data_IF_367450476033
#
_entry.id   IF_367450476033
#
_cell.length_a   1.000
_cell.length_b   1.000
_cell.length_c   1.000
_cell.angle_alpha   90.00
_cell.angle_beta   90.00
_cell.angle_gamma   90.00
#
_symmetry.space_group_name_H-M   'P 1'
#
loop_
_entity.id
_entity.type
_entity.pdbx_description
1 polymer ?
#
# COMPACT_ATOMS: atom_id res chain seq x y z
N UNK A 1 13.42 -18.84 16.96
CA UNK A 1 14.33 -17.69 16.45
C UNK A 1 15.41 -17.82 15.76
N UNK A 2 15.21 -18.47 14.04
CA UNK A 2 16.35 -18.94 13.67
C UNK A 2 17.34 -17.86 13.42
N UNK A 3 18.91 -17.75 13.70
CA UNK A 3 20.01 -17.21 13.17
C UNK A 3 19.94 -15.79 12.87
N UNK A 4 19.34 -14.56 13.26
CA UNK A 4 19.72 -13.27 12.20
C UNK A 4 20.75 -12.78 12.90
N UNK A 5 21.69 -12.39 11.90
CA UNK A 5 22.90 -11.93 12.01
C UNK A 5 21.93 -10.75 12.83
N UNK A 6 22.93 -10.06 14.16
CA UNK A 6 23.44 -8.51 14.60
C UNK A 6 22.87 -7.27 13.67
N UNK A 7 23.70 -7.53 12.62
CA UNK A 7 23.94 -6.39 11.19
C UNK A 7 22.62 -6.78 10.95
N UNK A 8 21.57 -7.64 10.46
CA UNK A 8 20.67 -8.02 9.85
C UNK A 8 19.14 -7.13 10.62
N UNK A 9 19.23 -7.54 11.88
CA UNK A 9 18.44 -6.51 13.10
C UNK A 9 18.85 -5.19 12.75
N UNK A 10 19.47 -4.46 13.10
CA UNK A 10 20.11 -3.05 12.55
C UNK A 10 19.72 -2.98 11.45
N UNK A 11 19.80 -3.53 10.55
CA UNK A 11 19.34 -3.12 9.07
C UNK A 11 18.15 -3.23 9.02
N UNK A 12 16.94 -3.82 9.00
CA UNK A 12 15.83 -4.27 9.42
C UNK A 12 15.35 -2.70 10.04
N UNK A 13 15.96 -2.37 11.49
CA UNK A 13 15.46 -1.20 12.00
C UNK A 13 15.32 0.30 11.24
N UNK A 14 16.53 0.03 10.40
CA UNK A 14 16.46 1.02 9.18
C UNK A 14 15.72 1.24 8.04
N UNK A 15 15.51 0.25 8.06
CA UNK A 15 14.26 -0.07 6.96
C UNK A 15 12.97 0.49 7.50
N UNK A 16 12.31 0.00 8.75
CA UNK A 16 10.98 -0.06 9.30
C UNK A 16 11.25 1.72 9.76
N UNK A 17 12.33 2.41 10.03
CA UNK A 17 12.26 3.51 10.41
C UNK A 17 11.83 4.37 9.05
N UNK A 18 12.83 4.21 7.86
CA UNK A 18 12.32 4.58 6.83
C UNK A 18 11.01 4.46 6.17
N UNK A 19 10.39 3.77 6.80
CA UNK A 19 8.63 3.08 6.41
C UNK A 19 7.65 4.17 6.77
N UNK A 20 7.89 4.31 8.35
CA UNK A 20 7.19 5.44 8.95
C UNK A 20 7.38 6.51 8.83
N UNK A 21 9.10 7.10 8.51
CA UNK A 21 9.15 8.18 7.42
C UNK A 21 8.35 8.47 6.23
N UNK A 22 7.99 7.63 5.48
CA UNK A 22 7.20 7.29 3.86
C UNK A 22 5.66 7.70 4.58
N UNK A 23 5.59 6.87 5.09
CA UNK A 23 3.91 7.35 5.63
C UNK A 23 3.78 8.46 6.22
N UNK A 24 4.46 9.18 7.10
CA UNK A 24 4.42 10.81 7.45
C UNK A 24 4.48 11.41 6.24
N UNK A 25 5.29 11.15 5.20
CA UNK A 25 5.18 12.25 4.03
C UNK A 25 4.19 12.05 3.28
N UNK A 26 3.03 10.66 3.18
CA UNK A 26 2.56 10.52 1.92
C UNK A 26 0.96 11.15 3.21
N UNK A 27 0.92 11.01 4.22
CA UNK A 27 -0.06 11.75 5.32
C UNK A 27 0.15 12.75 5.10
N UNK A 28 1.31 13.99 5.13
CA UNK A 28 1.35 15.30 4.65
C UNK A 28 0.82 15.41 2.92
N UNK A 29 1.23 14.39 1.97
CA UNK A 29 0.93 14.56 0.73
C UNK A 29 -0.89 14.25 0.70
N UNK A 30 -1.16 13.48 1.31
CA UNK A 30 -3.38 13.50 1.06
C UNK A 30 -3.47 14.31 1.76
N UNK A 31 -3.09 14.82 2.87
CA UNK A 31 -3.59 16.09 3.48
C UNK A 31 -3.37 17.38 2.88
N UNK A 32 -2.56 17.61 2.03
CA UNK A 32 -2.68 18.45 0.93
C UNK A 32 -3.04 18.41 -0.50
N UNK A 33 -4.05 17.44 -0.38
CA UNK A 33 -4.60 16.74 -1.90
C UNK A 33 -6.17 17.40 -2.11
N UNK A 34 -6.81 17.83 -0.78
CA UNK A 34 -8.05 18.20 -1.14
C UNK A 34 -8.68 19.67 -1.81
N UNK A 35 -6.78 20.41 -2.28
CA UNK A 35 -6.97 21.59 -3.10
C UNK A 35 -6.81 21.40 -4.33
N UNK A 36 -6.79 20.13 -4.84
CA UNK A 36 -6.17 19.61 -6.35
C UNK A 36 -7.79 18.88 -7.16
N UNK A 37 -7.03 19.43 -8.10
CA UNK A 37 -8.16 18.37 -9.47
C UNK A 37 -7.81 17.25 -9.39
N UNK A 38 -8.94 16.04 -9.81
CA UNK A 38 -8.59 14.78 -10.46
C UNK A 38 -7.92 14.38 -11.14
N UNK A 39 -7.50 15.74 -12.16
CA UNK A 39 -6.16 15.25 -13.25
C UNK A 39 -4.79 15.44 -12.42
N UNK A 40 -4.70 16.76 -11.72
CA UNK A 40 -3.61 16.73 -10.79
C UNK A 40 -2.83 15.66 -10.01
N UNK A 41 -4.10 14.80 -9.40
CA UNK A 41 -3.68 13.25 -8.94
C UNK A 41 -2.98 12.84 -9.53
N UNK A 42 -3.52 12.08 -10.79
CA UNK A 42 -3.01 11.30 -11.63
C UNK A 42 -1.20 12.25 -12.69
N UNK A 43 -1.08 13.37 -12.42
CA UNK A 43 0.22 13.91 -12.40
C UNK A 43 1.28 13.79 -11.59
N UNK A 44 0.70 13.96 -10.18
CA UNK A 44 1.54 13.18 -8.61
C UNK A 44 1.43 11.84 -9.23
N UNK A 45 1.06 10.70 -9.52
CA UNK A 45 0.60 9.49 -9.55
C UNK A 45 2.31 9.11 -10.83
N UNK A 46 2.08 9.90 -11.95
CA UNK A 46 3.28 9.78 -12.89
C UNK A 46 4.71 10.40 -12.14
N UNK A 47 3.85 11.13 -11.60
CA UNK A 47 5.29 12.12 -11.23
C UNK A 47 5.99 11.00 -9.74
N UNK A 48 5.40 10.87 -9.24
CA UNK A 48 5.72 9.50 -8.44
C UNK A 48 6.50 8.47 -9.23
N UNK A 49 6.29 7.85 -9.91
CA UNK A 49 6.95 6.52 -11.12
C UNK A 49 8.31 7.30 -11.24
N UNK A 50 8.41 8.78 -11.88
CA UNK A 50 9.12 9.05 -12.57
C UNK A 50 10.25 9.53 -11.40
N UNK A 51 10.13 9.80 -10.13
CA UNK A 51 11.11 10.15 -8.79
C UNK A 51 11.28 8.86 -8.40
N UNK A 52 10.63 7.61 -8.84
CA UNK A 52 11.05 6.24 -8.24
C UNK A 52 11.90 5.55 -9.48
N UNK A 53 11.96 6.31 -10.72
CA UNK A 53 12.71 5.90 -11.93
C UNK A 53 14.25 6.16 -11.95
N UNK A 54 13.96 7.62 -11.16
CA UNK A 54 15.67 8.52 -10.68
C UNK A 54 16.10 8.44 -9.33
N UNK A 55 15.36 8.05 -8.34
CA UNK A 55 15.60 6.45 -7.26
C UNK A 55 16.84 5.98 -7.54
N UNK A 56 16.17 4.68 -8.72
CA UNK A 56 16.61 3.57 -8.93
C UNK A 56 17.90 3.88 -10.00
N UNK A 57 17.75 5.30 -10.46
CA UNK A 57 19.13 5.39 -11.30
C UNK A 57 20.62 6.15 -10.29
N UNK A 58 20.17 6.46 -9.06
CA UNK A 58 21.05 6.91 -8.60
C UNK A 58 21.59 5.15 -7.57
N UNK A 59 22.77 5.01 -7.70
CA UNK A 59 23.79 3.97 -7.64
C UNK A 59 23.99 4.14 -5.98
N UNK A 60 23.24 2.81 -5.30
CA UNK A 60 23.65 3.00 -3.75
C UNK A 60 25.29 2.73 -3.36
N UNK A 61 25.60 4.13 -2.82
CA UNK A 61 26.95 4.35 -2.14
C UNK A 61 27.15 3.95 -1.01
N UNK A 62 27.79 3.05 -0.23
CA UNK A 62 27.66 3.14 1.32
C UNK A 62 28.50 4.19 1.63
N UNK A 63 29.28 4.66 1.07
CA UNK A 63 30.80 6.01 1.34
C UNK A 63 30.20 6.94 1.70
N UNK A 64 28.97 7.40 0.89
CA UNK A 64 27.93 8.71 0.59
C UNK A 64 27.08 8.97 1.59
N UNK A 65 26.46 10.13 1.76
CA UNK A 65 25.47 10.38 2.75
C UNK A 65 24.01 10.22 1.61
N UNK A 66 23.25 9.30 2.27
CA UNK A 66 21.75 9.00 1.87
C UNK A 66 20.74 9.59 1.86
N UNK A 67 21.23 11.04 2.40
CA UNK A 67 20.10 12.24 2.17
C UNK A 67 19.71 12.68 1.10
N UNK A 68 20.15 12.63 -0.08
CA UNK A 68 19.48 13.08 -1.05
C UNK A 68 18.51 11.91 -1.40
N UNK A 69 18.70 10.62 -1.41
CA UNK A 69 17.98 9.34 -1.81
C UNK A 69 16.85 9.10 -0.48
N UNK A 70 16.65 9.57 0.85
CA UNK A 70 15.81 10.07 1.28
C UNK A 70 14.76 11.49 0.99
N UNK A 71 15.18 12.24 0.44
CA UNK A 71 14.52 13.42 0.33
C UNK A 71 13.82 12.68 -1.26
N UNK A 72 14.60 12.15 -1.62
CA UNK A 72 13.66 11.13 -3.29
C UNK A 72 12.64 10.48 -2.87
N UNK A 73 13.03 9.73 -1.82
CA UNK A 73 12.00 9.00 -1.67
C UNK A 73 10.71 9.41 -0.54
N UNK A 74 10.98 10.49 0.12
CA UNK A 74 10.01 11.17 1.04
C UNK A 74 8.91 12.25 0.06
N UNK A 75 9.98 12.93 -1.35
CA UNK A 75 9.04 13.47 -2.09
C UNK A 75 8.19 12.34 -3.36
N UNK A 76 9.11 10.84 -3.51
CA UNK A 76 7.93 9.48 -3.75
C UNK A 76 6.42 9.52 -3.14
N UNK A 77 6.93 9.59 -1.63
CA UNK A 77 5.77 9.00 -0.76
C UNK A 77 4.75 10.27 -0.37
N UNK A 78 5.36 11.63 -0.57
CA UNK A 78 4.25 12.89 -0.82
C UNK A 78 3.30 12.41 -2.02
N UNK A 79 4.15 12.24 -3.36
CA UNK A 79 3.36 12.31 -4.60
C UNK A 79 2.15 11.15 -4.32
N UNK A 80 2.78 9.88 -4.19
CA UNK A 80 1.85 9.09 -3.80
C UNK A 80 0.63 9.20 -2.72
N UNK A 81 0.97 10.14 -1.80
CA UNK A 81 -0.19 10.72 -0.91
C UNK A 81 -1.01 11.50 -1.69
N UNK A 82 -0.58 12.42 -2.12
CA UNK A 82 -1.66 13.39 -3.37
C UNK A 82 -2.20 12.30 -4.32
N UNK A 83 -1.72 11.58 -4.64
CA UNK A 83 -1.94 10.64 -6.16
C UNK A 83 -3.63 9.73 -5.04
N UNK A 84 -3.29 9.65 -4.19
CA UNK A 84 -4.05 8.63 -3.41
C UNK A 84 -5.98 9.56 -2.87
N UNK A 85 -5.06 11.13 -2.38
CA UNK A 85 -5.81 11.96 -1.95
C UNK A 85 -7.44 12.20 -2.47
N UNK A 86 -7.53 12.32 -3.77
CA UNK A 86 -9.24 12.17 -3.84
C UNK A 86 -9.58 11.19 -3.71
N UNK A 87 -9.53 9.84 -3.34
CA UNK A 87 -10.48 8.67 -3.12
C UNK A 87 -10.75 9.15 -1.25
N UNK A 88 -9.59 9.46 -0.73
CA UNK A 88 -9.60 9.89 0.17
C UNK A 88 -10.69 11.04 0.78
N UNK A 89 -10.68 12.07 0.02
CA UNK A 89 -12.09 12.60 0.12
C UNK A 89 -13.03 12.46 -0.27
N UNK A 90 -13.65 11.83 -1.22
CA UNK A 90 -14.76 11.06 -1.15
C UNK A 90 -15.02 10.25 -0.44
N UNK A 91 -14.59 9.33 -0.09
CA UNK A 91 -14.63 8.18 0.97
C UNK A 91 -15.06 9.63 2.31
N UNK A 92 -14.12 10.50 3.08
CA UNK A 92 -14.45 11.02 3.79
C UNK A 92 -16.01 11.79 3.84
N UNK A 93 -16.24 12.35 2.61
CA UNK A 93 -17.32 13.39 2.36
C UNK A 93 -18.13 12.35 2.46
N UNK A 94 -18.44 11.54 1.77
CA UNK A 94 -19.69 10.23 1.96
C UNK A 94 -20.09 9.12 2.94
N UNK A 95 -19.01 8.74 3.59
CA UNK A 95 -18.84 8.09 4.57
C UNK A 95 -18.05 8.59 6.01
N UNK A 96 -17.62 9.47 6.15
CA UNK A 96 -16.97 10.05 7.55
C UNK A 96 -15.45 9.54 7.36
N UNK A 97 -14.80 10.33 8.37
CA UNK A 97 -13.26 10.16 8.90
C UNK A 97 -13.04 8.52 9.39
N UNK A 98 -14.02 8.28 9.99
CA UNK A 98 -13.49 6.95 11.19
C UNK A 98 -13.43 6.00 10.60
N UNK A 99 -13.91 6.27 9.08
CA UNK A 99 -13.55 4.64 8.02
C UNK A 99 -12.42 4.46 7.45
N UNK A 100 -11.28 6.11 7.31
CA UNK A 100 -10.11 6.05 6.98
C UNK A 100 -9.01 5.63 8.41
N UNK A 101 -9.38 5.83 9.07
CA UNK A 101 -8.69 5.68 10.49
C UNK A 101 -8.67 4.36 10.76
N UNK A 102 -10.35 3.44 10.48
CA UNK A 102 -10.52 2.06 10.78
C UNK A 102 -9.53 1.45 9.70
N UNK A 103 -9.09 1.89 8.46
CA UNK A 103 -8.84 1.77 7.38
C UNK A 103 -7.05 1.34 7.53
N UNK A 104 -6.80 2.23 7.90
CA UNK A 104 -5.45 2.60 8.42
C UNK A 104 -4.69 1.30 9.32
N UNK A 105 -5.30 1.09 10.43
CA UNK A 105 -5.69 0.31 11.68
C UNK A 105 -5.77 -1.29 11.59
N UNK A 106 -6.48 -1.41 10.59
CA UNK A 106 -6.40 -2.75 9.80
C UNK A 106 -5.77 -3.02 8.53
N UNK A 107 -4.60 -1.77 8.28
CA UNK A 107 -3.75 -2.36 7.14
C UNK A 107 -2.66 -2.26 7.74
N UNK A 108 -2.49 -1.71 8.73
CA UNK A 108 -1.12 -1.77 9.87
C UNK A 108 -0.91 -2.93 10.89
N UNK A 109 -2.05 -3.19 11.29
CA UNK A 109 -2.01 -5.12 11.71
C UNK A 109 -2.08 -5.79 11.21
N UNK A 110 -2.52 -6.07 10.02
CA UNK A 110 -2.33 -6.87 8.65
C UNK A 110 -1.24 -6.75 8.37
N UNK A 111 -0.58 -5.57 8.15
CA UNK A 111 0.89 -6.03 8.00
C UNK A 111 1.95 -5.73 8.37
N UNK A 112 1.79 -5.70 10.33
CA UNK A 112 2.69 -6.52 11.24
C UNK A 112 2.13 -7.75 11.43
N UNK A 113 1.41 -8.39 11.32
CA UNK A 113 1.11 -9.92 11.48
C UNK A 113 1.89 -10.54 10.01
N UNK A 114 1.58 -9.95 9.06
CA UNK A 114 2.02 -10.73 8.11
C UNK A 114 4.02 -10.17 8.41
N UNK A 115 4.34 -9.17 8.14
CA UNK A 115 5.78 -8.95 8.82
C UNK A 115 6.16 -10.00 9.83
N UNK A 116 5.70 -10.18 10.86
CA UNK A 116 6.15 -11.25 11.73
C UNK A 116 6.10 -12.52 11.39
N UNK A 117 5.29 -12.98 10.59
CA UNK A 117 4.85 -14.22 10.37
C UNK A 117 6.02 -14.39 9.12
N UNK A 118 6.43 -13.50 8.16
CA UNK A 118 7.44 -13.72 7.19
C UNK A 118 8.55 -14.26 8.13
N UNK A 119 9.01 -13.22 9.03
CA UNK A 119 10.58 -13.38 10.07
C UNK A 119 10.01 -14.89 10.66
N UNK A 120 8.93 -15.39 11.13
CA UNK A 120 8.94 -16.48 11.93
C UNK A 120 9.24 -17.61 10.97
N UNK A 121 8.76 -17.21 9.71
CA UNK A 121 8.64 -18.55 8.88
C UNK A 121 10.03 -19.03 8.44
N UNK A 122 10.42 -20.36 7.92
CA UNK A 122 11.86 -20.39 7.46
C UNK A 122 12.03 -19.77 6.28
N UNK A 123 13.58 -19.86 6.14
CA UNK A 123 14.16 -18.58 5.14
C UNK A 123 13.87 -19.12 3.69
N UNK A 124 13.61 -18.28 2.62
CA UNK A 124 13.47 -18.20 1.46
C UNK A 124 12.22 -19.48 1.29
N UNK A 125 10.76 -19.80 2.03
CA UNK A 125 9.96 -20.15 2.38
C UNK A 125 9.09 -19.83 1.83
N UNK A 126 8.67 -18.81 1.31
CA UNK A 126 8.27 -17.21 0.98
C UNK A 126 8.35 -16.82 -0.15
N UNK A 127 9.43 -17.03 -1.07
CA UNK A 127 9.94 -16.74 -2.05
C UNK A 127 9.67 -17.03 -3.27
N UNK A 128 9.13 -18.32 -3.31
CA UNK A 128 8.45 -19.58 -4.31
C UNK A 128 6.89 -18.77 -4.66
N UNK A 129 6.24 -18.27 -3.92
CA UNK A 129 5.41 -17.47 -4.51
C UNK A 129 5.19 -15.88 -4.98
N UNK A 130 6.52 -15.22 -5.04
CA UNK A 130 6.94 -14.44 -5.99
C UNK A 130 6.16 -14.65 -7.61
N UNK A 131 6.44 -15.62 -8.36
CA UNK A 131 6.12 -15.91 -9.56
C UNK A 131 4.39 -15.48 -9.31
N UNK A 132 3.63 -16.79 -8.93
CA UNK A 132 2.18 -16.44 -9.05
C UNK A 132 1.85 -15.24 -8.38
N UNK A 133 2.28 -14.44 -7.36
CA UNK A 133 2.17 -12.70 -7.01
C UNK A 133 2.30 -11.55 -8.51
N UNK A 134 3.34 -12.04 -8.82
CA UNK A 134 3.78 -11.39 -10.40
C UNK A 134 2.49 -11.47 -11.05
N UNK A 135 2.22 -12.58 -11.76
CA UNK A 135 1.32 -13.38 -12.27
C UNK A 135 -0.21 -12.70 -11.98
N UNK A 136 0.02 -12.74 -10.31
CA UNK A 136 -1.87 -12.10 -9.89
C UNK A 136 -1.81 -10.42 -10.42
N UNK A 137 -0.87 -10.03 -9.97
CA UNK A 137 -0.37 -8.53 -9.88
C UNK A 137 -1.00 -8.32 -12.37
N UNK A 138 -0.05 -9.02 -12.64
CA UNK A 138 -0.79 -8.74 -14.26
C UNK A 138 -1.91 -8.83 -14.56
N UNK A 139 -2.87 -9.72 -13.84
CA UNK A 139 -4.35 -10.22 -13.93
C UNK A 139 -5.03 -8.56 -13.58
N UNK A 140 -4.59 -8.63 -12.58
CA UNK A 140 -4.82 -7.00 -11.56
C UNK A 140 -4.91 -5.79 -12.60
N UNK A 141 -3.89 -5.55 -13.29
CA UNK A 141 -3.43 -4.69 -14.39
C UNK A 141 -4.45 -5.06 -15.54
N UNK A 142 -4.98 -5.82 -16.16
CA UNK A 142 -5.26 -6.24 -17.16
C UNK A 142 -7.06 -5.88 -16.76
N UNK A 143 -7.44 -6.51 -15.64
CA UNK A 143 -8.71 -6.14 -15.12
C UNK A 143 -9.06 -4.98 -14.92
N UNK A 144 -8.03 -4.03 -14.32
CA UNK A 144 -8.26 -2.05 -14.16
C UNK A 144 -8.01 -1.86 -15.67
N UNK A 145 -7.46 -2.00 -16.48
CA UNK A 145 -7.62 -1.59 -18.27
C UNK A 145 -8.84 -1.92 -18.59
N UNK A 146 -9.36 -3.37 -18.71
CA UNK A 146 -10.37 -3.32 -19.31
C UNK A 146 -11.92 -3.09 -18.52
N UNK A 147 -11.08 -2.34 -16.79
CA UNK A 147 -13.00 -1.73 -16.52
C UNK A 147 -13.04 -0.42 -16.72
N UNK A 148 -11.85 0.04 -17.41
CA UNK A 148 -11.58 1.74 -17.94
C UNK A 148 -13.16 1.56 -19.05
N UNK A 149 -13.15 0.66 -19.61
CA UNK A 149 -13.73 0.91 -20.88
C UNK A 149 -15.16 0.01 -20.86
N UNK A 150 -15.16 -1.04 -19.73
CA UNK A 150 -16.25 -1.78 -19.71
C UNK A 150 -17.14 -1.14 -18.33
N UNK A 151 -16.77 -0.26 -17.69
CA UNK A 151 -17.30 0.05 -16.32
C UNK A 151 -17.88 -0.88 -15.63
N UNK A 152 -17.37 -1.88 -15.30
CA UNK A 152 -18.17 -3.01 -14.63
C UNK A 152 -18.30 -2.92 -12.90
N UNK A 153 -19.21 -3.08 -12.33
CA UNK A 153 -18.94 -2.75 -11.15
C UNK A 153 -18.44 -4.25 -10.14
N UNK A 154 -18.60 -5.42 -10.97
CA UNK A 154 -18.24 -6.73 -10.67
C UNK A 154 -16.34 -7.38 -11.00
N UNK A 155 -16.11 -6.26 -12.03
CA UNK A 155 -14.53 -6.52 -12.62
C UNK A 155 -13.84 -5.12 -11.17
N UNK A 156 -14.69 -4.24 -10.60
CA UNK A 156 -13.87 -3.92 -10.22
C UNK A 156 -13.88 -4.39 -8.69
N UNK A 157 -15.54 -5.14 -8.08
CA UNK A 157 -15.28 -5.63 -6.88
C UNK A 157 -14.18 -6.83 -6.59
N UNK A 158 -13.86 -7.55 -7.70
CA UNK A 158 -12.67 -8.47 -8.31
C UNK A 158 -11.73 -8.32 -7.88
N UNK A 159 -11.24 -6.99 -8.65
CA UNK A 159 -10.05 -5.83 -8.58
C UNK A 159 -9.53 -5.42 -7.27
N UNK A 160 -10.63 -5.17 -6.22
CA UNK A 160 -10.41 -4.98 -4.62
C UNK A 160 -10.32 -6.21 -4.03
N UNK A 161 -11.13 -7.16 -4.12
CA UNK A 161 -10.78 -8.30 -3.45
C UNK A 161 -9.52 -9.11 -3.74
N UNK A 162 -9.25 -9.86 -4.84
CA UNK A 162 -8.32 -9.96 -5.26
C UNK A 162 -6.86 -9.14 -5.23
N UNK A 163 -7.16 -8.07 -5.82
CA UNK A 163 -6.13 -7.50 -4.93
C UNK A 163 -5.55 -7.26 -3.75
N UNK A 164 -6.58 -7.35 -2.59
CA UNK A 164 -6.22 -7.42 -1.27
C UNK A 164 -5.50 -8.47 -0.89
N UNK A 165 -5.74 -9.59 -1.16
CA UNK A 165 -5.13 -10.72 -1.52
C UNK A 165 -3.83 -10.68 -2.02
N UNK A 166 -3.79 -10.16 -3.19
CA UNK A 166 -1.79 -10.68 -3.47
C UNK A 166 -1.19 -9.32 -3.10
N UNK A 167 -1.68 -8.13 -2.21
CA UNK A 167 -1.01 -7.30 -1.59
C UNK A 167 -0.13 -7.68 -0.59
N UNK A 168 -1.35 -8.37 0.28
CA UNK A 168 -0.91 -9.55 1.44
C UNK A 168 0.08 -10.02 1.12
N UNK A 169 -0.43 -10.72 0.06
CA UNK A 169 1.31 -11.90 -0.26
C UNK A 169 2.39 -11.16 -0.38
N UNK A 170 2.14 -10.16 -1.38
CA UNK A 170 3.31 -9.35 -1.11
C UNK A 170 4.41 -8.87 0.03
N UNK A 171 3.50 -8.34 0.87
CA UNK A 171 4.33 -8.24 2.11
C UNK A 171 5.24 -8.89 2.86
N UNK A 172 4.31 -9.90 2.76
CA UNK A 172 5.21 -11.11 3.69
C UNK A 172 6.28 -11.66 2.53
N UNK A 173 6.07 -11.95 0.99
CA UNK A 173 7.02 -12.11 0.39
C UNK A 173 8.60 -10.91 0.24
N UNK A 174 7.74 -9.85 0.44
CA UNK A 174 8.86 -8.36 -0.11
C UNK A 174 9.75 -8.56 1.51
N UNK A 175 8.75 -9.06 2.71
CA UNK A 175 10.01 -9.16 4.22
C UNK A 175 10.74 -10.13 3.82
N UNK A 176 10.23 -11.23 3.20
CA UNK A 176 11.27 -12.31 3.64
C UNK A 176 12.28 -11.82 2.26
N UNK A 177 12.24 -11.25 1.33
CA UNK A 177 13.56 -10.70 0.61
C UNK A 177 14.27 -10.04 0.83
N UNK A 178 13.69 -8.90 1.94
CA UNK A 178 14.26 -8.09 2.51
C UNK A 178 15.38 -8.23 3.73
N UNK A 179 15.29 -9.72 4.47
CA UNK A 179 16.17 -10.51 5.16
C UNK A 179 16.83 -11.09 4.47
N UNK A 180 16.46 -11.97 3.22
CA UNK A 180 17.30 -12.68 2.32
C UNK A 180 18.63 -11.61 1.59
N UNK A 181 18.17 -10.24 1.32
CA UNK A 181 19.31 -9.18 0.39
C UNK A 181 19.83 -8.84 1.67
N UNK A 182 19.69 -8.91 2.81
CA UNK A 182 20.49 -8.08 4.41
C UNK A 182 21.51 -8.79 4.60
N UNK A 183 20.96 -10.29 4.71
CA UNK A 183 22.35 -11.31 4.86
C UNK A 183 22.67 -11.83 3.31
N UNK A 184 22.39 -11.06 2.49
CA UNK A 184 23.42 -11.71 1.42
C UNK A 184 24.41 -10.62 1.42
N UNK A 185 24.19 -9.45 2.49
CA UNK A 185 25.14 -8.46 2.08
C UNK A 185 25.02 -7.15 1.35
N UNK A 186 23.32 -7.10 0.78
CA UNK A 186 22.83 -6.01 0.46
C UNK A 186 22.06 -5.14 0.92
N UNK A 187 22.46 -4.04 1.71
CA UNK A 187 21.99 -3.51 2.45
C UNK A 187 21.48 -1.82 2.30
N UNK A 188 21.30 -1.93 1.35
CA UNK A 188 19.72 -0.72 0.47
C UNK A 188 18.69 -0.55 1.34
N UNK A 189 19.03 -0.34 2.43
CA UNK A 189 17.54 -0.12 3.23
C UNK A 189 16.78 1.05 2.68
N UNK A 190 17.16 2.03 1.66
CA UNK A 190 16.20 2.94 1.18
C UNK A 190 15.49 2.29 -0.10
N UNK A 191 15.88 1.45 -0.63
CA UNK A 191 15.05 0.64 -1.73
C UNK A 191 14.46 -0.23 -1.36
N UNK A 192 14.82 -0.94 -0.01
CA UNK A 192 14.15 -2.12 0.49
C UNK A 192 12.73 -1.46 1.02
N UNK A 193 12.30 -0.29 1.66
CA UNK A 193 11.63 0.83 2.10
C UNK A 193 10.82 1.27 0.98
N UNK A 194 10.86 1.35 -0.06
CA UNK A 194 10.16 1.50 -1.29
C UNK A 194 9.00 0.02 -1.16
N UNK A 195 9.99 -0.91 -1.27
CA UNK A 195 8.60 -2.10 -1.67
C UNK A 195 7.96 -2.73 -0.38
N UNK A 196 8.15 -2.04 0.59
CA UNK A 196 7.41 -2.61 1.61
C UNK A 196 6.71 -1.08 1.73
N UNK A 197 7.01 -0.38 1.64
CA UNK A 197 6.09 1.24 1.64
C UNK A 197 4.35 1.31 0.45
N UNK A 198 5.18 0.72 -1.01
CA UNK A 198 3.97 0.63 -1.90
C UNK A 198 2.86 -0.84 -1.20
N UNK A 199 3.70 -2.04 -1.20
CA UNK A 199 2.97 -2.89 -0.38
C UNK A 199 1.77 -2.89 0.85
N UNK A 200 2.65 -1.75 1.76
CA UNK A 200 1.55 -0.89 2.85
C UNK A 200 0.44 -0.56 2.20
N UNK A 201 0.91 0.79 1.26
CA UNK A 201 -0.17 2.00 0.68
C UNK A 201 -1.24 0.99 0.02
N UNK A 202 -0.83 0.31 -1.03
CA UNK A 202 -1.81 -0.66 -1.97
C UNK A 202 -2.85 -1.36 -0.68
N UNK A 203 -2.21 -1.99 -0.08
CA UNK A 203 -3.29 -2.72 1.36
C UNK A 203 -4.62 -1.86 1.49
N UNK A 204 -3.77 -0.40 2.64
CA UNK A 204 -4.46 0.52 2.81
C UNK A 204 -5.65 1.12 1.53
N UNK A 205 -5.23 1.19 0.67
CA UNK A 205 -6.22 1.72 -0.27
C UNK A 205 -7.39 0.92 -0.68
N UNK A 206 -6.73 -0.67 -0.90
CA UNK A 206 -8.26 -1.58 -0.90
C UNK A 206 -8.88 -1.74 0.00
N UNK A 207 -8.21 -1.49 1.56
CA UNK A 207 -9.34 -1.45 2.70
C UNK A 207 -10.05 -0.27 2.82
N UNK A 208 -9.54 0.50 2.52
CA UNK A 208 -10.58 1.94 2.65
C UNK A 208 -11.56 1.52 1.81
N UNK A 209 -11.33 1.36 0.43
CA UNK A 209 -12.34 0.88 -0.37
C UNK A 209 -13.21 -0.05 0.03
N UNK A 210 -12.83 -1.04 0.61
CA UNK A 210 -13.36 -2.68 1.31
C UNK A 210 -14.57 -2.00 2.33
N UNK A 211 -14.01 -1.00 3.29
CA UNK A 211 -14.97 -0.64 4.38
C UNK A 211 -16.11 0.53 3.70
N UNK A 212 -15.27 1.14 2.58
CA UNK A 212 -16.87 2.15 2.09
C UNK A 212 -17.92 1.39 1.43
N UNK A 213 -17.13 0.41 0.95
CA UNK A 213 -18.73 -0.33 0.45
C UNK A 213 -19.79 -0.85 1.11
N UNK A 214 -18.35 -1.49 2.33
CA UNK A 214 -19.54 -2.54 3.49
C UNK A 214 -20.49 -1.41 4.44
N UNK A 215 -19.92 0.10 4.28
CA UNK A 215 -20.72 0.88 4.91
C UNK A 215 -21.95 1.41 3.98
N UNK A 216 -22.23 1.61 2.62
CA UNK A 216 -23.03 1.91 1.69
C UNK A 216 -24.30 0.32 1.49
N UNK A 217 -23.26 -0.23 1.79
CA UNK A 217 -24.49 -1.53 2.10
C UNK A 217 -25.17 -1.60 3.21
N UNK A 218 -24.71 -1.30 4.44
CA UNK A 218 -25.42 -1.29 5.75
C UNK A 218 -26.95 -0.07 5.62
N UNK A 219 -26.08 0.92 4.88
CA UNK A 219 -26.79 2.09 4.55
C UNK A 219 -28.47 1.54 3.59
N UNK A 220 -28.04 1.04 2.77
CA UNK A 220 -29.60 0.48 1.89
C UNK A 220 -30.08 -0.60 2.46
N UNK A 221 -29.50 -1.06 3.40
CA UNK A 221 -30.28 -2.25 4.18
C UNK A 221 -31.14 -1.91 5.17
N UNK A 222 -30.78 -0.77 5.87
CA UNK A 222 -31.52 0.15 7.31
C UNK A 222 -32.46 1.04 6.57
N UNK A 223 -32.25 1.20 5.02
CA UNK A 223 -33.27 2.17 3.95
C UNK A 223 -34.53 1.29 4.23
N UNK A 224 -34.24 0.08 3.45
CA UNK A 224 -35.72 -1.51 3.14
C UNK A 224 -36.10 -1.76 4.56
N UNK A 225 -35.37 -1.38 5.48
CA UNK A 225 -36.16 -2.08 6.84
C UNK A 225 -37.20 -0.63 6.92
N UNK A 226 -36.41 0.36 7.20
CA UNK A 226 -37.69 1.43 7.70
C UNK A 226 -38.40 1.95 6.50
N UNK A 227 -38.46 1.51 5.24
CA UNK A 227 -39.64 1.53 4.21
C UNK A 227 -40.83 0.12 4.64
N UNK A 228 -39.92 -1.18 5.15
CA UNK A 228 -41.21 -1.88 5.03
C UNK A 228 -42.19 -1.74 6.51
N UNK A 229 -40.95 -1.23 7.54
CA UNK A 229 -41.55 -1.32 8.70
C UNK A 229 -43.19 0.36 8.25
N UNK A 230 -42.40 1.00 7.68
CA UNK A 230 -44.10 2.17 7.14
C UNK A 230 -45.50 1.44 6.40
N UNK A 231 -45.07 0.05 5.77
CA UNK A 231 -45.73 -0.45 5.22
C UNK A 231 -47.17 -1.36 5.89
N UNK A 232 -46.08 -1.60 7.59
CA UNK A 232 -46.88 -2.94 8.01
C UNK A 232 -48.09 -1.48 8.89
N UNK A 233 -48.07 -0.78 9.37
CA UNK A 233 -48.67 0.44 10.33
C UNK A 233 -49.60 1.15 8.94
#
# INVERSE_FOLDING_TARGET
MGDISIETHNHLKKVYGTLLYCCACAAVGAWSSPSLSQGAALLCFLLGIALLALLAAIPHDPTKTQWPRLALLGAFAAAQGVAIGPLIAIVHLHYGQDIILAALLIAASAFLALTLLALCTPRRALIFLLAPLLAGLQLLLLFSFVNVFAGSDFLFAVGVYMGLMVFLGFVAVDTQLMVERAEGGERDYVWQAVGLFLDLLNVFVRVVVVLARLRDGESRERGFDIEAGKMEL
#
